data_IF_267701918327
#
_entry.id   IF_267701918327
#
_cell.length_a   1.000
_cell.length_b   1.000
_cell.length_c   1.000
_cell.angle_alpha   90.00
_cell.angle_beta   90.00
_cell.angle_gamma   90.00
#
_symmetry.space_group_name_H-M   'P 1'
#
loop_
_entity.id
_entity.type
_entity.pdbx_description
1 polymer ?
#
# COMPACT_ATOMS: atom_id res chain seq x y z
N UNK A 1 -44.57 65.29 20.33
CA UNK A 1 -43.20 65.35 19.55
C UNK A 1 -42.73 64.45 19.36
N UNK A 2 -42.64 63.80 18.01
CA UNK A 2 -41.64 62.30 17.96
C UNK A 2 -40.50 62.33 18.61
N UNK A 3 -40.45 60.44 19.11
CA UNK A 3 -39.38 60.12 19.79
C UNK A 3 -38.92 59.15 18.99
N UNK A 4 -37.67 59.35 18.54
CA UNK A 4 -36.89 58.40 17.84
C UNK A 4 -36.59 56.99 18.14
N UNK A 5 -36.90 55.95 17.44
CA UNK A 5 -36.48 54.95 17.54
C UNK A 5 -34.89 54.59 17.26
N UNK A 6 -34.06 54.71 18.06
CA UNK A 6 -33.20 53.97 17.81
C UNK A 6 -32.92 52.29 18.17
N UNK A 7 -33.14 51.17 16.66
CA UNK A 7 -32.76 49.98 16.95
C UNK A 7 -31.58 49.77 17.09
N UNK A 8 -31.20 49.32 17.81
CA UNK A 8 -29.51 48.63 18.44
C UNK A 8 -29.89 47.40 17.82
N UNK A 9 -29.42 47.02 16.47
CA UNK A 9 -28.63 45.86 15.56
C UNK A 9 -27.60 45.52 16.49
N UNK A 10 -27.39 44.47 17.76
CA UNK A 10 -26.60 43.58 18.37
C UNK A 10 -25.99 42.75 17.27
N UNK A 11 -24.83 42.71 15.94
CA UNK A 11 -24.30 41.72 15.43
C UNK A 11 -23.41 40.87 16.04
N UNK A 12 -23.97 39.62 17.39
CA UNK A 12 -23.57 38.31 16.85
C UNK A 12 -22.29 38.07 16.18
N UNK A 13 -21.25 38.23 15.90
CA UNK A 13 -20.43 37.35 15.15
C UNK A 13 -19.98 36.18 15.87
N UNK A 14 -20.85 35.08 15.40
CA UNK A 14 -20.67 33.81 15.62
C UNK A 14 -19.16 33.28 14.62
N UNK A 15 -17.80 33.83 15.49
CA UNK A 15 -17.07 33.35 14.70
C UNK A 15 -16.89 31.30 14.97
N UNK A 16 -17.46 31.15 13.40
CA UNK A 16 -17.20 30.25 13.01
C UNK A 16 -15.64 29.24 12.98
N UNK A 17 -15.28 28.81 14.27
CA UNK A 17 -14.03 28.09 14.57
C UNK A 17 -13.95 26.40 13.92
N UNK A 18 -13.99 27.27 12.52
CA UNK A 18 -13.65 25.98 11.36
C UNK A 18 -12.56 24.58 12.25
N UNK A 19 -13.31 23.84 12.60
CA UNK A 19 -12.26 23.06 13.19
C UNK A 19 -11.02 22.37 11.84
N UNK A 20 -10.23 23.04 12.26
CA UNK A 20 -9.07 22.90 11.01
C UNK A 20 -8.84 21.27 11.49
N UNK A 21 -9.61 20.19 11.04
CA UNK A 21 -9.09 18.52 10.34
C UNK A 21 -7.71 18.92 10.05
N UNK A 22 -6.82 19.06 10.61
CA UNK A 22 -5.46 19.47 10.07
C UNK A 22 -4.33 18.77 11.01
N UNK A 23 -4.16 17.84 11.37
CA UNK A 23 -3.44 17.12 12.43
C UNK A 23 -4.03 15.87 12.79
N UNK A 24 -3.82 14.66 12.38
CA UNK A 24 -4.10 13.44 12.91
C UNK A 24 -3.11 13.57 14.23
N UNK A 25 -3.66 13.89 15.14
CA UNK A 25 -3.58 13.69 16.64
C UNK A 25 -2.86 12.57 16.98
N UNK A 26 -1.53 12.41 17.52
CA UNK A 26 -1.12 10.74 17.15
C UNK A 26 -1.65 9.84 18.67
N UNK A 27 -2.52 8.99 18.43
CA UNK A 27 -3.22 8.41 18.98
C UNK A 27 -2.57 7.86 20.42
N UNK A 28 -2.63 8.27 21.96
CA UNK A 28 -2.35 7.61 22.82
C UNK A 28 -1.71 6.56 22.95
N UNK A 29 -2.26 5.36 22.24
CA UNK A 29 -2.15 3.78 21.90
C UNK A 29 -1.19 3.63 20.82
N UNK A 30 -0.76 4.59 20.05
CA UNK A 30 -0.01 4.27 18.58
C UNK A 30 1.13 3.62 18.97
N UNK A 31 1.95 2.73 18.76
CA UNK A 31 3.90 2.16 18.87
C UNK A 31 4.19 2.85 18.06
N UNK A 32 5.26 2.95 18.74
CA UNK A 32 6.44 4.06 18.84
C UNK A 32 6.83 4.53 17.25
N UNK A 33 6.64 2.89 15.87
CA UNK A 33 6.68 4.10 14.83
C UNK A 33 6.00 4.02 13.71
N UNK A 34 4.94 4.61 14.58
CA UNK A 34 3.69 4.97 13.80
C UNK A 34 3.44 6.56 13.94
N UNK A 35 4.65 7.14 14.88
CA UNK A 35 4.94 8.87 15.06
C UNK A 35 4.96 8.89 13.57
N UNK A 36 4.98 10.39 13.13
CA UNK A 36 5.63 10.65 11.81
C UNK A 36 6.61 11.10 12.04
N UNK A 37 7.69 10.92 10.93
CA UNK A 37 8.49 11.10 10.84
C UNK A 37 8.97 12.90 11.00
N UNK A 38 10.71 12.94 10.91
CA UNK A 38 10.87 14.23 11.00
C UNK A 38 10.99 15.35 9.96
N UNK A 39 11.12 14.18 8.98
CA UNK A 39 11.19 14.96 7.27
C UNK A 39 9.74 15.99 7.24
N UNK A 40 10.32 17.21 6.33
CA UNK A 40 9.37 17.66 5.49
C UNK A 40 8.82 16.75 4.19
N UNK A 41 7.67 16.49 4.32
CA UNK A 41 7.30 15.63 3.07
C UNK A 41 7.06 16.62 1.73
N UNK A 42 7.17 16.49 0.33
CA UNK A 42 7.33 16.88 -0.88
C UNK A 42 6.39 15.27 -1.47
N UNK A 43 5.12 15.92 -2.87
CA UNK A 43 4.59 15.09 -3.25
C UNK A 43 4.34 15.92 -4.90
N UNK A 44 4.73 14.92 -5.57
CA UNK A 44 4.38 15.20 -6.97
C UNK A 44 3.85 14.19 -7.85
N UNK A 45 2.72 14.59 -8.75
CA UNK A 45 2.52 13.62 -9.28
C UNK A 45 3.23 13.78 -11.08
N UNK A 46 3.77 12.28 -11.32
CA UNK A 46 4.78 12.08 -12.98
C UNK A 46 3.82 11.28 -13.78
N UNK A 47 3.76 11.20 -14.65
CA UNK A 47 3.30 10.91 -15.93
C UNK A 47 4.65 10.00 -16.88
N UNK A 48 4.60 8.87 -16.32
CA UNK A 48 5.82 8.21 -17.50
C UNK A 48 5.15 7.24 -18.60
N UNK A 49 5.69 7.02 -19.45
CA UNK A 49 5.71 6.10 -20.91
C UNK A 49 6.81 5.25 -20.68
N UNK A 50 5.77 4.02 -20.62
CA UNK A 50 6.79 2.41 -21.42
C UNK A 50 6.92 2.47 -22.60
N UNK A 51 8.05 2.72 -23.25
CA UNK A 51 7.87 2.58 -24.77
C UNK A 51 8.16 1.00 -25.16
N UNK A 52 8.74 0.37 -24.61
CA UNK A 52 8.75 -1.12 -24.57
C UNK A 52 7.61 -1.82 -24.48
N UNK A 53 6.24 -1.46 -24.04
CA UNK A 53 4.86 -1.91 -24.34
C UNK A 53 3.98 -1.23 -25.02
N UNK A 54 3.98 -0.42 -26.09
CA UNK A 54 3.30 -0.01 -26.81
C UNK A 54 2.87 1.62 -26.13
N UNK A 55 3.83 1.90 -25.68
CA UNK A 55 3.94 3.22 -24.79
C UNK A 55 2.93 3.16 -23.91
N UNK A 56 2.59 2.52 -22.37
CA UNK A 56 2.00 2.23 -21.91
C UNK A 56 2.39 3.50 -20.71
N UNK A 57 1.13 4.02 -20.97
CA UNK A 57 1.08 5.45 -19.77
C UNK A 57 0.65 4.88 -18.34
N UNK A 58 1.64 5.46 -17.58
CA UNK A 58 1.31 5.07 -16.27
C UNK A 58 1.90 6.10 -15.20
N UNK A 59 0.60 6.80 -14.46
CA UNK A 59 0.31 8.15 -13.64
C UNK A 59 0.91 7.40 -11.94
N UNK A 60 1.74 8.07 -11.77
CA UNK A 60 2.77 7.92 -10.58
C UNK A 60 2.60 9.25 -9.44
N UNK A 61 1.67 8.74 -8.26
CA UNK A 61 2.34 9.33 -6.90
C UNK A 61 3.24 9.43 -6.38
N UNK A 62 4.33 10.46 -6.28
CA UNK A 62 5.93 10.44 -5.61
C UNK A 62 5.50 11.22 -4.54
N UNK A 63 5.64 10.57 -3.16
CA UNK A 63 6.38 11.62 -2.22
C UNK A 63 7.31 11.09 -1.34
N UNK A 64 8.30 12.21 -0.78
CA UNK A 64 9.75 12.36 -1.07
C UNK A 64 10.09 13.38 0.22
N UNK A 65 11.11 13.07 0.80
CA UNK A 65 11.92 14.03 1.65
C UNK A 65 12.31 15.44 0.90
N UNK A 66 11.50 16.74 1.08
CA UNK A 66 11.47 17.82 0.95
C UNK A 66 11.67 19.02 1.35
N UNK A 67 12.38 20.54 1.59
CA UNK A 67 12.88 21.08 1.73
C UNK A 67 11.64 22.35 2.20
N UNK A 68 11.68 23.20 3.40
CA UNK A 68 10.93 24.25 3.70
C UNK A 68 9.76 23.52 5.14
N UNK A 69 8.73 24.33 4.47
CA UNK A 69 8.00 23.74 6.56
C UNK A 69 6.89 23.17 6.04
N UNK A 70 6.32 22.08 6.78
CA UNK A 70 5.18 21.46 6.51
C UNK A 70 4.58 22.20 6.26
N UNK A 71 3.19 21.74 4.94
CA UNK A 71 1.96 21.97 4.90
C UNK A 71 1.10 21.24 5.30
N UNK A 72 -0.18 21.33 5.53
CA UNK A 72 -1.78 20.67 4.66
C UNK A 72 -1.88 20.57 3.33
N UNK A 73 -2.52 19.41 2.67
CA UNK A 73 -2.71 18.97 1.56
C UNK A 73 -3.87 17.93 1.84
N UNK A 74 -4.54 18.06 0.33
CA UNK A 74 -5.68 17.25 0.19
C UNK A 74 -5.48 16.49 -1.16
N UNK A 75 -5.36 15.24 -0.98
CA UNK A 75 -5.46 14.16 -2.35
C UNK A 75 -6.86 14.58 -2.89
N UNK A 76 -7.17 14.69 -3.96
CA UNK A 76 -8.60 14.67 -4.41
C UNK A 76 -8.07 12.35 -5.06
N UNK A 77 -8.94 11.89 -4.84
CA UNK A 77 -9.34 10.47 -5.34
C UNK A 77 -10.69 10.10 -5.34
N UNK A 78 -11.00 8.79 -5.56
CA UNK A 78 -11.80 8.13 -5.83
C UNK A 78 -12.08 6.81 -5.50
N UNK A 79 -13.00 6.26 -4.88
CA UNK A 79 -13.51 4.99 -4.02
C UNK A 79 -14.84 4.62 -5.24
N UNK A 80 -14.57 3.74 -6.37
CA UNK A 80 -15.18 3.41 -7.27
C UNK A 80 -15.84 4.67 -7.31
N UNK A 81 -17.32 4.90 -7.80
CA UNK A 81 -18.03 6.54 -8.46
C UNK A 81 -17.82 7.41 -7.14
N UNK A 82 -17.55 7.52 -6.11
CA UNK A 82 -17.64 8.39 -5.26
C UNK A 82 -16.06 9.28 -5.27
N UNK A 83 -16.14 11.10 -5.43
CA UNK A 83 -14.98 11.42 -5.63
C UNK A 83 -14.70 11.40 -3.64
N UNK A 84 -13.67 11.26 -3.32
CA UNK A 84 -13.43 11.60 -2.08
C UNK A 84 -12.07 12.16 -1.92
N UNK A 85 -11.52 12.99 -0.62
CA UNK A 85 -10.78 14.06 -0.51
C UNK A 85 -9.83 13.61 0.46
N UNK A 86 -8.60 12.75 0.98
CA UNK A 86 -7.71 12.29 1.87
C UNK A 86 -6.98 13.51 2.65
N UNK A 87 -6.87 13.53 3.82
CA UNK A 87 -6.65 14.74 4.11
C UNK A 87 -5.18 14.42 3.88
N UNK A 88 -4.03 15.03 4.23
CA UNK A 88 -2.25 14.94 4.06
C UNK A 88 -1.52 15.90 4.60
N UNK A 89 -0.22 15.76 4.86
CA UNK A 89 0.62 16.52 5.15
C UNK A 89 1.77 16.61 4.25
N UNK A 90 1.56 17.08 3.11
CA UNK A 90 3.13 17.17 1.92
C UNK A 90 3.23 18.42 1.36
N UNK A 91 3.74 18.96 1.09
CA UNK A 91 4.13 20.27 0.23
C UNK A 91 4.11 19.70 -1.41
N UNK A 92 3.19 20.27 -2.08
CA UNK A 92 2.83 19.49 -3.70
C UNK A 92 4.15 20.34 -4.02
N UNK A 93 4.66 20.03 -5.12
CA UNK A 93 5.91 19.95 -6.00
C UNK A 93 7.23 20.49 -5.39
N UNK A 94 7.05 20.76 -3.56
CA UNK A 94 8.29 21.21 -3.26
C UNK A 94 9.33 20.42 -3.50
N UNK A 95 10.77 21.26 -3.69
CA UNK A 95 12.01 20.80 -3.88
C UNK A 95 12.73 19.80 -2.95
N UNK A 96 12.63 18.70 -3.98
CA UNK A 96 13.58 17.60 -3.21
C UNK A 96 14.68 17.81 -1.70
N UNK A 97 14.58 17.36 -1.00
CA UNK A 97 16.05 17.44 -0.06
C UNK A 97 17.48 16.61 -0.62
N UNK A 98 18.30 17.29 -0.36
CA UNK A 98 19.48 16.46 -0.47
C UNK A 98 19.57 15.65 0.06
N UNK A 99 20.62 14.69 -0.83
CA UNK A 99 20.53 13.02 -0.25
C UNK A 99 19.72 12.19 -1.37
N UNK A 100 20.83 10.93 -0.96
CA UNK A 100 19.81 9.86 -1.60
C UNK A 100 18.71 8.80 -0.36
N UNK A 101 17.62 8.56 -0.89
CA UNK A 101 16.95 7.82 -0.09
C UNK A 101 16.18 6.47 -0.45
N UNK A 102 16.08 5.41 0.32
CA UNK A 102 16.00 4.59 -0.83
C UNK A 102 14.24 4.46 -1.12
N UNK A 103 14.05 3.93 -2.20
CA UNK A 103 12.86 4.06 -3.29
C UNK A 103 11.88 2.98 -2.61
N UNK A 104 10.53 3.29 -2.53
CA UNK A 104 9.71 2.10 -2.43
C UNK A 104 9.06 2.55 -3.17
N UNK A 105 8.04 1.42 -4.08
CA UNK A 105 7.42 1.36 -4.87
C UNK A 105 5.68 0.43 -4.38
N UNK A 106 5.23 1.22 -4.12
CA UNK A 106 3.47 0.99 -3.82
C UNK A 106 2.95 0.87 -5.22
N UNK A 107 1.83 -0.42 -4.89
CA UNK A 107 0.82 -0.82 -5.58
C UNK A 107 -0.61 -1.42 -4.85
N UNK A 108 -1.89 -0.41 -5.40
CA UNK A 108 -2.87 -0.53 -4.94
C UNK A 108 -3.63 -1.90 -5.17
N UNK A 109 -4.74 -2.43 -4.87
CA UNK A 109 -5.98 -3.47 -4.84
C UNK A 109 -6.16 -3.22 -6.69
N UNK A 110 -7.13 -4.31 -6.35
CA UNK A 110 -7.80 -3.78 -8.05
C UNK A 110 -9.45 -4.05 -7.34
N UNK A 111 -10.21 -3.02 -8.06
CA UNK A 111 -9.35 -2.20 -8.38
C UNK A 111 -9.04 -1.17 -7.36
N UNK A 112 -8.69 -0.19 -7.59
CA UNK A 112 -7.87 0.96 -6.52
C UNK A 112 -7.65 2.23 -7.18
N UNK A 113 -6.71 2.89 -6.30
CA UNK A 113 -5.68 4.16 -6.82
C UNK A 113 -4.62 4.51 -6.16
N UNK A 114 -3.67 5.12 -7.21
CA UNK A 114 -2.49 5.62 -6.12
C UNK A 114 -2.65 6.15 -4.66
N UNK A 115 -3.59 6.55 -4.71
CA UNK A 115 -3.74 7.37 -2.92
C UNK A 115 -4.47 6.21 -2.23
N UNK A 116 -4.76 5.04 -2.08
CA UNK A 116 -5.71 3.89 -1.94
C UNK A 116 -4.97 3.62 -0.19
N UNK A 117 -3.77 3.80 0.14
CA UNK A 117 -3.20 3.71 1.11
C UNK A 117 -2.01 4.99 1.42
N UNK A 118 -2.57 6.14 1.21
CA UNK A 118 -1.91 7.72 0.96
C UNK A 118 -1.01 7.91 2.52
N UNK A 119 -1.73 7.67 3.31
CA UNK A 119 -1.41 7.60 4.96
C UNK A 119 -0.10 7.06 5.09
N UNK A 120 -0.03 6.04 4.51
CA UNK A 120 1.22 4.86 4.92
C UNK A 120 2.44 5.37 3.63
N UNK A 121 1.82 5.98 2.17
CA UNK A 121 3.05 6.54 1.34
C UNK A 121 3.46 7.60 1.82
N UNK A 122 2.78 8.98 2.66
CA UNK A 122 3.22 9.81 2.96
C UNK A 122 4.42 9.49 4.36
N UNK A 123 3.69 8.51 5.51
CA UNK A 123 4.33 8.34 6.52
C UNK A 123 5.79 7.85 6.36
N UNK A 124 5.66 7.15 5.45
CA UNK A 124 6.98 6.89 4.87
C UNK A 124 8.41 7.63 4.43
N UNK A 125 7.66 8.33 3.59
CA UNK A 125 8.25 9.70 3.26
C UNK A 125 9.00 10.88 4.30
N UNK A 126 7.89 10.84 5.32
CA UNK A 126 8.32 11.57 6.53
C UNK A 126 9.55 10.78 7.42
N UNK A 127 9.62 9.35 7.18
CA UNK A 127 10.77 8.49 7.61
C UNK A 127 11.87 8.42 6.79
N UNK A 128 11.90 9.28 5.40
CA UNK A 128 12.98 9.15 4.66
C UNK A 128 13.41 8.30 3.98
N UNK A 129 12.47 7.94 3.30
CA UNK A 129 12.36 6.94 1.83
C UNK A 129 11.23 8.08 1.00
N UNK A 130 12.03 7.64 -0.39
CA UNK A 130 11.03 8.16 -1.62
C UNK A 130 9.70 7.21 -1.90
N UNK A 131 8.71 7.43 -1.72
CA UNK A 131 7.62 6.50 -2.07
C UNK A 131 6.83 6.45 -3.24
N UNK A 132 6.71 5.55 -4.56
CA UNK A 132 6.00 5.96 -6.14
C UNK A 132 4.94 5.18 -5.75
N UNK A 133 3.92 5.71 -5.36
CA UNK A 133 2.65 4.78 -5.78
C UNK A 133 1.98 5.42 -7.43
N UNK A 134 1.81 3.56 -8.17
CA UNK A 134 1.20 3.76 -9.27
C UNK A 134 -0.13 3.63 -9.38
N UNK A 135 -1.09 4.27 -10.36
CA UNK A 135 -2.00 3.76 -10.55
C UNK A 135 -1.99 2.99 -12.23
N UNK A 136 -2.33 1.61 -12.44
CA UNK A 136 -1.77 0.14 -13.18
C UNK A 136 -2.80 0.83 -14.46
N UNK A 137 -2.18 0.98 -15.62
CA UNK A 137 -3.94 1.20 -16.71
C UNK A 137 -4.72 0.44 -16.86
N UNK A 138 -6.00 0.21 -16.99
CA UNK A 138 -6.65 -1.44 -16.86
C UNK A 138 -6.93 -1.64 -14.96
N UNK A 139 -6.53 -1.21 -14.25
CA UNK A 139 -6.68 -1.52 -13.24
C UNK A 139 -7.60 -0.57 -11.78
N UNK A 140 -7.54 0.75 -12.54
CA UNK A 140 -8.17 1.70 -11.80
C UNK A 140 -9.63 1.58 -11.10
N UNK A 141 -10.36 2.42 -10.79
CA UNK A 141 -11.80 2.37 -10.69
C UNK A 141 -12.73 2.65 -12.12
N UNK A 142 -12.00 3.68 -12.41
CA UNK A 142 -12.17 4.34 -13.67
C UNK A 142 -11.86 3.47 -15.12
N UNK A 143 -10.47 2.74 -14.73
CA UNK A 143 -10.09 2.10 -15.92
C UNK A 143 -10.14 0.71 -15.94
N UNK A 144 -10.82 -0.02 -15.22
CA UNK A 144 -11.07 -1.52 -14.91
C UNK A 144 -11.85 -1.73 -16.06
N UNK A 145 -11.67 -3.32 -16.93
CA UNK A 145 -11.98 -3.95 -17.30
C UNK A 145 -12.16 -5.51 -17.01
N UNK A 146 -13.02 -6.44 -17.71
CA UNK A 146 -13.07 -7.38 -17.74
C UNK A 146 -11.52 -8.22 -18.09
N UNK A 147 -11.69 -7.99 -19.37
CA UNK A 147 -9.85 -8.15 -19.74
C UNK A 147 -8.62 -7.77 -18.94
N UNK A 148 -9.13 -6.00 -18.67
CA UNK A 148 -7.46 -6.05 -17.73
C UNK A 148 -7.55 -6.80 -16.74
N UNK A 149 -8.59 -6.77 -16.25
CA UNK A 149 -8.37 -8.02 -14.81
C UNK A 149 -7.71 -9.14 -14.81
N UNK A 150 -7.70 -9.63 -15.98
CA UNK A 150 -6.16 -11.01 -16.40
C UNK A 150 -5.14 -10.49 -16.63
N UNK A 151 -5.14 -9.50 -17.54
CA UNK A 151 -3.70 -8.79 -18.27
C UNK A 151 -2.97 -8.20 -17.01
N UNK A 152 -3.88 -7.78 -15.82
CA UNK A 152 -2.94 -7.32 -14.46
C UNK A 152 -2.13 -8.28 -14.34
N UNK A 153 -2.16 -9.80 -14.31
CA UNK A 153 -1.31 -10.51 -13.52
C UNK A 153 -0.62 -10.33 -13.84
N UNK A 154 0.32 -10.11 -15.27
CA UNK A 154 1.55 -9.70 -15.87
C UNK A 154 1.74 -8.25 -15.94
N UNK A 155 1.28 -7.47 -16.41
CA UNK A 155 1.39 -5.73 -16.46
C UNK A 155 1.23 -5.66 -15.31
N UNK A 156 1.03 -5.67 -13.90
CA UNK A 156 1.15 -5.01 -13.03
C UNK A 156 2.66 -5.38 -12.45
N UNK A 157 2.82 -6.14 -12.01
CA UNK A 157 4.23 -6.87 -11.66
C UNK A 157 5.22 -5.85 -12.87
N UNK A 158 5.12 -5.81 -14.52
CA UNK A 158 6.32 -5.36 -15.15
C UNK A 158 5.92 -3.33 -15.06
N UNK A 159 4.85 -2.90 -14.82
CA UNK A 159 4.59 -1.57 -14.53
C UNK A 159 5.15 -1.37 -13.43
N UNK A 160 5.44 -2.05 -11.90
CA UNK A 160 6.25 -2.03 -10.67
C UNK A 160 7.75 -2.01 -11.44
N UNK A 161 8.25 -2.90 -11.73
CA UNK A 161 9.86 -2.39 -12.31
C UNK A 161 10.41 -1.71 -13.19
N UNK A 162 9.41 -1.36 -14.34
CA UNK A 162 9.53 -0.58 -14.82
C UNK A 162 9.88 1.03 -14.60
N UNK A 163 8.63 1.16 -13.25
CA UNK A 163 8.82 2.38 -12.45
C UNK A 163 10.02 2.78 -11.54
N UNK A 164 10.88 1.71 -11.22
CA UNK A 164 11.87 1.59 -10.40
C UNK A 164 12.54 2.42 -10.68
N UNK A 165 13.12 2.46 -12.36
CA UNK A 165 14.09 3.07 -13.12
C UNK A 165 13.65 4.40 -13.47
N UNK A 166 12.47 4.33 -13.91
CA UNK A 166 11.54 5.55 -14.46
C UNK A 166 11.53 6.74 -13.34
N UNK A 167 11.21 6.11 -12.25
CA UNK A 167 11.30 7.51 -11.23
C UNK A 167 12.16 7.91 -10.45
N UNK A 168 13.50 7.40 -10.75
CA UNK A 168 14.60 8.03 -10.12
C UNK A 168 15.23 8.44 -11.44
N UNK A 169 14.62 9.12 -12.67
CA UNK A 169 15.25 9.76 -13.27
C UNK A 169 14.41 11.16 -13.14
N UNK A 170 13.35 11.11 -12.98
CA UNK A 170 12.32 12.32 -12.76
C UNK A 170 12.74 12.88 -11.26
N UNK A 171 12.89 12.15 -10.25
CA UNK A 171 13.22 12.60 -8.50
C UNK A 171 14.99 11.95 -8.05
N UNK A 172 15.76 12.66 -8.89
CA UNK A 172 17.14 12.32 -8.68
C UNK A 172 17.33 12.13 -7.26
N UNK A 173 16.54 12.34 -6.54
CA UNK A 173 17.12 11.99 -4.39
C UNK A 173 16.16 10.29 -4.26
N UNK A 174 15.77 9.72 -5.28
CA UNK A 174 15.31 8.49 -5.16
C UNK A 174 16.45 7.31 -5.09
N UNK A 175 16.90 6.59 -4.68
CA UNK A 175 17.73 5.58 -4.86
C UNK A 175 17.18 4.51 -5.51
N UNK A 176 17.31 4.73 -6.83
CA UNK A 176 16.63 2.75 -7.38
C UNK A 176 17.43 1.99 -7.87
N UNK A 177 18.79 1.86 -6.71
CA UNK A 177 19.38 0.88 -6.49
C UNK A 177 19.19 0.13 -5.13
N UNK A 178 18.28 0.23 -4.33
CA UNK A 178 18.03 0.22 -3.41
C UNK A 178 16.19 0.08 -2.69
N UNK A 179 15.62 -0.75 -3.37
CA UNK A 179 14.45 -0.83 -3.69
C UNK A 179 13.51 -1.47 -2.37
N UNK A 180 12.44 -0.90 -1.87
CA UNK A 180 11.18 -1.98 -0.71
C UNK A 180 10.18 -1.50 -1.72
N UNK A 181 9.04 -2.68 -2.05
CA UNK A 181 8.01 -2.95 -2.38
C UNK A 181 6.81 -2.91 -1.83
N UNK A 182 6.02 -2.18 -1.69
CA UNK A 182 4.73 -1.89 -0.88
C UNK A 182 3.39 -2.98 -1.90
N UNK A 183 2.41 -3.70 -1.25
CA UNK A 183 1.93 -4.43 -2.33
C UNK A 183 0.31 -4.38 -1.04
N UNK A 184 -0.84 -4.13 -1.48
CA UNK A 184 -2.17 -4.26 -1.24
C UNK A 184 -2.95 -5.29 -1.99
N UNK A 185 -3.33 -5.99 -1.78
CA UNK A 185 -4.28 -7.17 -2.18
C UNK A 185 -4.16 -7.56 -3.55
N UNK A 186 -4.30 -7.13 -4.63
CA UNK A 186 -4.16 -7.61 -6.22
C UNK A 186 -2.50 -7.15 -6.37
N UNK A 187 -2.17 -5.58 -5.75
CA UNK A 187 -1.03 -4.91 -5.55
C UNK A 187 0.21 -5.94 -4.48
N UNK A 188 -0.35 -6.62 -3.61
CA UNK A 188 0.27 -7.60 -2.84
C UNK A 188 1.05 -8.87 -4.09
N UNK A 189 -0.04 -9.57 -4.47
CA UNK A 189 0.27 -10.39 -5.67
C UNK A 189 1.64 -9.69 -6.33
N UNK A 190 1.58 -8.19 -6.52
CA UNK A 190 1.94 -7.75 -7.98
C UNK A 190 3.37 -7.57 -7.35
N UNK A 191 3.62 -7.11 -6.28
CA UNK A 191 4.80 -6.96 -5.91
C UNK A 191 5.81 -8.14 -5.28
N UNK A 192 5.11 -9.35 -5.07
CA UNK A 192 5.66 -10.45 -4.81
C UNK A 192 6.09 -11.41 -6.16
N UNK A 193 5.21 -10.90 -6.39
CA UNK A 193 5.58 -11.49 -8.31
C UNK A 193 6.68 -10.67 -9.20
N UNK A 194 6.65 -9.09 -8.81
CA UNK A 194 7.92 -8.38 -9.35
C UNK A 194 9.07 -8.72 -9.05
N UNK A 195 8.97 -9.03 -7.43
CA UNK A 195 10.39 -9.59 -6.30
C UNK A 195 10.78 -11.09 -7.18
N UNK A 196 10.25 -11.41 -8.18
CA UNK A 196 10.64 -12.60 -8.96
C UNK A 196 10.40 -14.21 -8.06
N UNK A 197 8.75 -14.25 -7.57
CA UNK A 197 8.35 -15.53 -7.25
C UNK A 197 7.56 -16.09 -8.36
N UNK A 198 7.43 -15.49 -9.65
CA UNK A 198 7.09 -15.97 -10.65
C UNK A 198 5.43 -16.66 -10.72
N UNK A 199 5.26 -16.83 -11.50
CA UNK A 199 3.81 -17.75 -11.54
C UNK A 199 3.45 -19.21 -11.63
N UNK A 200 2.35 -19.81 -11.43
CA UNK A 200 3.24 -21.33 -11.35
C UNK A 200 1.48 -21.98 -11.71
N UNK A 201 0.91 -22.19 -13.13
CA UNK A 201 0.05 -22.61 -13.56
C UNK A 201 -0.25 -24.26 -13.21
N UNK A 202 0.54 -24.71 -12.94
CA UNK A 202 -0.03 -26.36 -12.57
C UNK A 202 -0.41 -25.98 -11.19
N UNK A 203 0.09 -25.52 -10.07
CA UNK A 203 -0.51 -25.13 -9.16
C UNK A 203 -1.69 -24.38 -8.79
N UNK A 204 -2.24 -23.81 -9.56
CA UNK A 204 -3.77 -23.21 -9.77
C UNK A 204 -4.48 -23.86 -10.33
N UNK A 205 -4.11 -25.03 -11.36
CA UNK A 205 -4.97 -25.77 -11.48
C UNK A 205 -4.89 -26.98 -10.76
N UNK A 206 -4.19 -27.53 -9.89
CA UNK A 206 -4.55 -28.40 -8.78
C UNK A 206 -5.52 -27.59 -7.98
N UNK A 207 -5.11 -26.17 -7.34
CA UNK A 207 -5.76 -25.94 -6.30
C UNK A 207 -7.46 -25.65 -7.22
N UNK A 208 -7.85 -25.44 -8.45
CA UNK A 208 -8.80 -25.59 -8.66
C UNK A 208 -9.59 -26.06 -8.71
N UNK A 209 -9.06 -27.55 -9.16
CA UNK A 209 -9.32 -28.93 -8.95
C UNK A 209 -10.12 -28.97 -7.74
N UNK A 210 -9.25 -28.63 -6.48
CA UNK A 210 -9.48 -29.43 -5.44
C UNK A 210 -10.90 -28.09 -4.66
N UNK A 211 -10.85 -27.05 -5.09
CA UNK A 211 -12.08 -26.11 -4.59
C UNK A 211 -13.24 -25.40 -5.40
N UNK A 212 -13.30 -26.50 -6.29
CA UNK A 212 -14.78 -25.68 -6.66
C UNK A 212 -14.84 -24.95 -8.00
N UNK A 213 -13.42 -24.29 -8.77
CA UNK A 213 -12.82 -23.03 -9.24
C UNK A 213 -13.73 -21.66 -8.35
N UNK A 214 -12.74 -21.76 -6.99
CA UNK A 214 -13.30 -20.72 -6.06
C UNK A 214 -12.24 -19.66 -6.42
N UNK A 215 -12.85 -18.46 -6.48
CA UNK A 215 -11.62 -17.51 -6.29
C UNK A 215 -10.57 -17.17 -7.51
N UNK A 216 -9.32 -17.56 -7.17
CA UNK A 216 -8.13 -17.25 -8.46
C UNK A 216 -8.26 -17.78 -9.18
N UNK A 217 -9.44 -18.88 -9.33
CA UNK A 217 -9.68 -19.73 -11.02
C UNK A 217 -9.86 -19.21 -12.10
N UNK A 218 -10.52 -18.10 -11.88
CA UNK A 218 -11.17 -17.05 -13.32
C UNK A 218 -9.71 -17.33 -14.26
N UNK A 219 -8.48 -16.92 -13.94
CA UNK A 219 -7.50 -16.89 -14.71
C UNK A 219 -6.80 -18.35 -15.12
N UNK A 220 -7.41 -18.95 -14.66
CA UNK A 220 -7.03 -20.44 -15.24
C UNK A 220 -7.44 -20.48 -16.81
N UNK A 221 -7.99 -20.51 -17.62
CA UNK A 221 -8.08 -20.61 -19.05
C UNK A 221 -7.19 -19.75 -19.63
N UNK A 222 -6.19 -18.92 -19.21
CA UNK A 222 -5.28 -17.70 -19.54
C UNK A 222 -4.28 -17.85 -19.32
N UNK A 223 -4.05 -19.05 -18.17
CA UNK A 223 -2.79 -18.60 -17.33
C UNK A 223 -1.42 -19.20 -18.35
N UNK A 224 -2.03 -20.18 -19.18
CA UNK A 224 -0.51 -20.80 -20.24
C UNK A 224 0.15 -19.63 -20.87
N UNK A 225 -0.75 -18.48 -21.13
CA UNK A 225 -0.51 -17.60 -22.29
C UNK A 225 0.04 -16.19 -20.97
N UNK A 226 -0.39 -15.86 -20.34
CA UNK A 226 0.33 -15.54 -19.05
C UNK A 226 1.66 -15.60 -18.44
N UNK A 227 1.82 -17.03 -18.42
CA UNK A 227 3.11 -17.62 -17.97
C UNK A 227 3.80 -17.64 -18.95
N UNK A 228 3.47 -17.67 -20.58
CA UNK A 228 4.35 -17.66 -21.71
C UNK A 228 4.74 -16.30 -21.42
N UNK A 229 3.89 -15.22 -21.61
CA UNK A 229 4.17 -13.35 -21.60
C UNK A 229 5.38 -13.39 -20.04
N UNK A 230 5.25 -13.80 -19.27
CA UNK A 230 5.99 -13.37 -18.31
C UNK A 230 7.56 -14.06 -18.04
N UNK A 231 6.88 -15.41 -18.26
CA UNK A 231 8.97 -15.90 -18.42
C UNK A 231 9.42 -15.47 -19.98
N UNK A 232 8.69 -14.80 -20.99
CA UNK A 232 8.97 -14.22 -22.28
C UNK A 232 9.79 -12.82 -21.39
N UNK A 233 9.61 -12.22 -20.69
CA UNK A 233 9.73 -10.70 -20.16
C UNK A 233 10.70 -11.15 -19.07
N UNK A 234 10.39 -11.54 -18.19
CA UNK A 234 11.11 -11.54 -16.25
C UNK A 234 11.40 -13.22 -15.73
N UNK A 235 12.50 -13.61 -16.15
CA UNK A 235 12.97 -15.24 -15.46
C UNK A 235 13.69 -14.82 -14.14
N UNK A 236 13.76 -13.86 -14.06
CA UNK A 236 15.14 -13.11 -13.15
C UNK A 236 14.82 -11.90 -12.19
N UNK A 237 15.14 -11.99 -10.64
CA UNK A 237 14.51 -11.60 -9.67
C UNK A 237 15.22 -9.95 -10.30
N UNK A 238 14.75 -9.17 -9.88
CA UNK A 238 15.60 -8.02 -10.12
C UNK A 238 16.38 -7.68 -8.95
N UNK A 239 17.80 -7.38 -9.04
CA UNK A 239 18.93 -7.44 -8.19
C UNK A 239 18.88 -5.76 -6.85
N UNK A 240 17.93 -4.96 -8.03
CA UNK A 240 17.74 -3.67 -6.85
C UNK A 240 16.45 -4.01 -5.81
N UNK A 241 15.51 -5.08 -5.65
CA UNK A 241 15.12 -4.97 -5.19
C UNK A 241 15.47 -5.63 -3.94
N UNK A 242 15.28 -5.18 -2.10
CA UNK A 242 15.60 -5.89 -1.07
C UNK A 242 14.64 -6.28 -0.19
N UNK A 243 13.06 -5.63 -0.34
CA UNK A 243 12.45 -6.24 0.15
C UNK A 243 11.21 -6.11 0.12
N UNK A 244 9.69 -6.85 0.71
CA UNK A 244 8.84 -7.09 0.22
C UNK A 244 7.88 -7.08 1.22
N UNK A 245 6.89 -6.25 1.61
CA UNK A 245 5.53 -5.64 2.21
C UNK A 245 4.20 -5.80 1.66
N UNK A 246 3.75 -6.97 1.78
CA UNK A 246 2.30 -7.25 1.29
C UNK A 246 1.57 -7.27 1.82
N UNK A 247 0.14 -6.16 2.11
CA UNK A 247 -1.02 -6.18 2.81
C UNK A 247 -2.00 -6.84 2.40
N UNK A 248 -2.66 -7.99 3.02
CA UNK A 248 -3.91 -8.67 2.75
C UNK A 248 -3.69 -9.07 1.19
N UNK A 249 -2.88 -10.04 0.80
CA UNK A 249 -2.34 -9.85 -0.43
C UNK A 249 -3.08 -11.23 -1.10
N UNK A 250 -3.50 -11.05 -1.99
CA UNK A 250 -4.60 -12.25 -3.01
C UNK A 250 -3.98 -12.83 -3.89
N UNK A 251 -4.78 -13.81 -4.09
CA UNK A 251 -4.07 -14.75 -5.42
C UNK A 251 -2.64 -15.75 -5.43
N UNK A 252 -2.71 -15.96 -3.83
CA UNK A 252 -1.32 -16.93 -3.96
C UNK A 252 -1.58 -18.39 -4.72
N UNK A 253 -2.91 -18.66 -4.87
CA UNK A 253 -2.75 -19.93 -6.19
C UNK A 253 -2.15 -19.87 -7.57
N UNK A 254 -2.05 -18.53 -8.00
CA UNK A 254 -1.18 -18.03 -9.22
C UNK A 254 0.17 -17.74 -8.86
N UNK A 255 0.61 -17.92 -7.44
CA UNK A 255 2.33 -18.56 -7.14
C UNK A 255 2.66 -19.37 -6.26
N UNK A 256 1.89 -20.64 -6.59
CA UNK A 256 2.05 -21.74 -5.61
C UNK A 256 3.63 -21.44 -4.90
N UNK A 257 3.76 -23.04 -4.35
CA UNK A 257 5.06 -23.10 -3.55
C UNK A 257 6.29 -23.07 -3.93
N UNK A 258 6.26 -23.87 -5.49
CA UNK A 258 7.65 -24.11 -6.16
C UNK A 258 8.11 -22.64 -6.64
N UNK A 259 7.26 -21.90 -7.17
CA UNK A 259 7.41 -20.18 -7.76
C UNK A 259 7.68 -19.52 -6.38
N UNK A 260 6.49 -19.38 -5.39
CA UNK A 260 7.00 -18.87 -4.05
C UNK A 260 8.69 -19.13 -3.33
N UNK A 261 9.11 -20.48 -3.56
CA UNK A 261 10.25 -20.95 -3.27
C UNK A 261 11.04 -19.75 -3.66
N UNK A 262 11.77 -19.15 -5.57
CA UNK A 262 12.15 -18.51 -5.86
C UNK A 262 12.24 -16.73 -4.87
N UNK A 263 10.90 -16.38 -3.97
CA UNK A 263 11.42 -15.35 -3.30
C UNK A 263 12.24 -14.92 -2.38
N UNK A 264 13.35 -15.22 -2.56
CA UNK A 264 14.46 -14.77 -1.26
C UNK A 264 14.77 -13.60 -0.46
N UNK A 265 13.86 -12.12 -1.35
CA UNK A 265 13.95 -11.00 -0.19
C UNK A 265 13.20 -11.32 1.12
N UNK A 266 13.55 -10.22 2.03
CA UNK A 266 12.92 -10.17 3.25
C UNK A 266 10.93 -10.32 2.81
N UNK A 267 10.48 -10.91 3.82
CA UNK A 267 9.13 -10.43 3.09
C UNK A 267 8.38 -10.14 4.48
N UNK A 268 7.63 -9.28 4.51
CA UNK A 268 6.38 -8.86 5.45
C UNK A 268 4.73 -9.18 4.74
N UNK A 269 3.91 -9.98 5.55
CA UNK A 269 2.79 -10.04 5.41
C UNK A 269 1.86 -9.64 6.07
N UNK A 270 1.02 -8.90 6.08
CA UNK A 270 0.01 -8.54 6.93
C UNK A 270 -1.51 -8.61 6.64
N UNK A 271 -2.24 -9.19 7.24
CA UNK A 271 -3.95 -10.02 6.85
C UNK A 271 -4.39 -9.73 7.86
N UNK A 272 -6.10 -9.53 7.69
CA UNK A 272 -7.33 -9.53 8.40
C UNK A 272 -7.24 -10.95 8.48
N UNK A 273 -7.87 -11.95 10.17
CA UNK A 273 -7.82 -13.47 10.08
C UNK A 273 -9.05 -13.38 9.30
N UNK A 274 -9.83 -12.32 9.51
CA UNK A 274 -11.31 -12.92 9.11
C UNK A 274 -11.20 -12.39 7.04
N UNK A 275 -10.66 -12.17 6.75
CA UNK A 275 -10.49 -11.52 5.28
C UNK A 275 -11.47 -12.50 4.52
N UNK A 276 -12.18 -12.16 3.57
CA UNK A 276 -13.89 -12.75 3.06
C UNK A 276 -13.16 -13.05 1.46
N UNK A 277 -11.82 -11.75 0.93
CA UNK A 277 -11.74 -11.43 -0.06
C UNK A 277 -10.34 -12.49 -0.34
N UNK A 278 -9.13 -12.31 0.52
CA UNK A 278 -7.70 -12.72 0.04
C UNK A 278 -8.15 -13.80 1.25
N UNK A 279 -8.92 -14.85 1.58
CA UNK A 279 -9.16 -15.60 2.70
C UNK A 279 -7.54 -15.89 3.71
N UNK A 280 -7.55 -15.80 4.94
CA UNK A 280 -6.01 -15.90 5.34
C UNK A 280 -5.77 -17.28 5.11
N UNK A 281 -6.25 -18.12 5.22
CA UNK A 281 -5.84 -19.71 4.78
C UNK A 281 -4.87 -19.38 3.32
N UNK A 282 -6.05 -19.27 2.32
CA UNK A 282 -5.04 -19.06 1.39
C UNK A 282 -4.37 -19.08 0.90
N UNK A 283 -4.38 -17.26 1.09
CA UNK A 283 -3.47 -16.75 0.58
C UNK A 283 -2.20 -16.01 1.91
N UNK A 284 -2.96 -15.33 2.82
CA UNK A 284 -1.68 -14.57 3.74
C UNK A 284 -0.84 -16.07 4.45
N UNK A 285 -1.58 -16.63 4.52
CA UNK A 285 -0.86 -17.85 5.34
C UNK A 285 0.25 -18.87 4.67
N UNK A 286 -0.29 -19.07 3.40
CA UNK A 286 0.41 -20.00 2.22
C UNK A 286 1.87 -19.09 1.05
N UNK A 287 1.72 -17.55 1.36
CA UNK A 287 2.77 -16.39 0.99
C UNK A 287 3.44 -16.69 2.26
N UNK A 288 3.68 -16.52 3.66
CA UNK A 288 4.35 -16.49 4.54
C UNK A 288 4.98 -17.99 4.68
N UNK A 289 4.02 -19.14 4.70
CA UNK A 289 4.95 -20.29 5.22
C UNK A 289 5.95 -20.42 3.65
N UNK A 290 5.44 -20.75 2.44
CA UNK A 290 5.82 -21.05 1.39
C UNK A 290 6.83 -20.41 0.64
N UNK A 291 6.96 -19.37 0.57
CA UNK A 291 8.32 -18.29 0.48
C UNK A 291 9.44 -18.62 0.79
N UNK A 292 10.51 -18.61 -0.06
CA UNK A 292 11.50 -18.93 -0.10
C UNK A 292 12.51 -17.91 0.53
N UNK A 293 11.96 -16.64 1.38
CA UNK A 293 12.54 -15.96 1.88
C UNK A 293 12.94 -16.34 3.30
N UNK A 294 14.38 -15.77 4.05
CA UNK A 294 14.63 -16.40 5.20
C UNK A 294 14.08 -15.82 6.03
N UNK A 295 14.12 -14.33 5.94
CA UNK A 295 13.41 -13.45 7.12
C UNK A 295 11.95 -13.46 6.54
N UNK A 296 10.85 -14.10 6.95
CA UNK A 296 9.43 -13.79 6.95
C UNK A 296 8.67 -13.14 8.03
N UNK A 297 7.82 -12.80 8.18
CA UNK A 297 6.94 -12.16 8.74
C UNK A 297 5.58 -12.18 8.90
N UNK A 298 4.32 -12.17 9.61
CA UNK A 298 3.32 -12.34 9.48
C UNK A 298 2.43 -11.57 10.34
N UNK A 299 1.80 -10.75 10.65
CA UNK A 299 1.02 -9.82 11.52
C UNK A 299 -0.33 -9.86 11.12
N UNK A 300 -1.42 -10.61 11.67
CA UNK A 300 -2.68 -11.19 11.61
C UNK A 300 -2.87 -9.70 12.81
N UNK A 301 -3.84 -8.91 12.27
CA UNK A 301 -5.28 -8.29 12.60
C UNK A 301 -6.52 -9.48 12.85
N UNK A 302 -6.61 -9.81 14.39
CA UNK A 302 -7.92 -10.52 15.02
C UNK A 302 -8.72 -10.25 14.36
N UNK A 303 -9.95 -10.86 13.76
CA UNK A 303 -11.32 -10.44 13.11
C UNK A 303 -11.31 -9.44 11.93
N UNK A 304 -10.18 -9.31 12.10
CA UNK A 304 -10.27 -7.84 10.97
C UNK A 304 -10.42 -8.93 9.56
N UNK A 305 -11.20 -7.89 8.66
CA UNK A 305 -11.62 -8.23 6.91
C UNK A 305 -10.36 -8.15 6.29
N UNK A 306 -10.48 -7.83 4.69
CA UNK A 306 -10.01 -7.70 3.57
C UNK A 306 -9.39 -5.78 3.63
N UNK A 307 -9.88 -5.31 4.44
CA UNK A 307 -9.79 -3.62 4.37
C UNK A 307 -9.37 -3.23 5.70
N UNK A 308 -8.72 -3.49 6.68
CA UNK A 308 -8.27 -2.95 7.59
C UNK A 308 -6.87 -1.52 7.65
N UNK A 309 -6.42 -1.99 5.88
CA UNK A 309 -5.27 -1.38 5.77
C UNK A 309 -5.16 0.11 4.81
N UNK A 310 -6.68 0.17 4.35
CA UNK A 310 -6.78 1.00 3.07
C UNK A 310 -7.42 2.58 3.63
N UNK A 311 -7.26 3.55 2.62
CA UNK A 311 -8.39 4.53 3.32
C UNK A 311 -10.06 4.97 2.98
N UNK A 312 -10.22 5.28 3.91
CA UNK A 312 -11.80 5.06 3.63
C UNK A 312 -12.51 6.45 4.63
N UNK A 313 -12.66 6.93 3.53
CA UNK A 313 -13.24 8.45 3.60
C UNK A 313 -14.71 8.74 4.02
N UNK A 314 -15.71 9.68 4.91
CA UNK A 314 -16.38 9.32 5.21
C UNK A 314 -17.75 9.51 3.72
N UNK A 315 -16.95 10.25 3.19
CA UNK A 315 -17.83 10.36 1.81
C UNK A 315 -18.67 8.97 0.79
N UNK A 316 -17.93 8.06 1.44
CA UNK A 316 -18.37 6.82 0.49
C UNK A 316 -19.24 6.63 1.20
N UNK A 317 -19.76 6.79 2.67
CA UNK A 317 -21.27 6.45 3.19
C UNK A 317 -22.13 7.10 2.20
N UNK A 318 -22.20 7.77 1.05
CA UNK A 318 -23.14 8.66 0.45
C UNK A 318 -23.67 7.32 -0.83
N UNK A 319 -22.43 6.37 -1.05
CA UNK A 319 -22.94 5.25 -1.98
C UNK A 319 -22.34 3.86 -1.30
N UNK A 320 -23.80 3.05 -0.83
CA UNK A 320 -23.26 1.59 -0.57
C UNK A 320 -22.41 0.97 -0.76
N UNK A 321 -22.33 0.61 -2.81
CA UNK A 321 -21.62 -0.09 -3.45
C UNK A 321 -20.11 0.49 -3.37
N UNK A 322 -19.79 1.52 -2.71
CA UNK A 322 -18.12 2.04 -2.90
C UNK A 322 -17.74 2.12 -1.20
N UNK A 323 -18.84 2.64 -0.16
CA UNK A 323 -18.18 2.16 1.06
C UNK A 323 -18.09 0.58 1.62
N UNK A 324 -18.99 -0.23 0.80
CA UNK A 324 -18.17 -1.74 1.09
C UNK A 324 -16.73 -2.11 0.60
N UNK A 325 -16.39 -1.12 -0.47
CA UNK A 325 -14.97 -1.49 -1.05
C UNK A 325 -13.76 -0.70 -0.31
N UNK A 326 -14.04 -0.41 0.91
CA UNK A 326 -12.85 0.09 2.30
C UNK A 326 -13.18 0.06 3.56
N UNK A 327 -14.54 -0.66 3.63
CA UNK A 327 -15.18 -0.61 5.26
C UNK A 327 -14.59 -1.52 6.20
N UNK A 328 -14.19 -1.49 7.12
CA UNK A 328 -13.89 -2.87 8.21
C UNK A 328 -14.47 -2.57 9.20
N UNK A 329 -15.48 -3.71 9.62
CA UNK A 329 -16.28 -3.93 10.73
C UNK A 329 -15.94 -4.01 12.53
N UNK A 330 -14.82 -4.27 12.46
CA UNK A 330 -14.24 -4.66 13.77
C UNK A 330 -13.48 -3.87 14.30
N UNK A 331 -12.52 -3.46 13.40
CA UNK A 331 -11.17 -2.84 13.57
C UNK A 331 -11.23 -1.10 13.75
N UNK A 332 -10.56 -0.36 14.33
CA UNK A 332 -10.67 0.92 14.75
C UNK A 332 -9.33 1.50 13.18
N UNK A 333 -9.84 2.12 12.39
CA UNK A 333 -8.80 2.29 11.14
C UNK A 333 -7.58 3.07 11.13
N UNK A 334 -7.93 3.94 12.25
CA UNK A 334 -6.41 4.54 12.50
C UNK A 334 -5.97 3.70 13.41
N UNK A 335 -6.25 2.95 14.01
CA UNK A 335 -5.13 1.72 15.16
C UNK A 335 -4.78 0.91 14.27
N UNK A 336 -5.64 -0.08 13.16
CA UNK A 336 -4.75 -0.20 12.21
C UNK A 336 -3.83 0.06 10.87
N UNK A 337 -3.98 1.12 10.79
CA UNK A 337 -3.02 2.27 10.26
C UNK A 337 -1.43 2.40 11.21
N UNK A 338 -1.72 2.76 12.11
CA UNK A 338 -0.76 3.00 13.08
C UNK A 338 0.34 1.77 13.42
N UNK A 339 -0.53 0.40 13.27
CA UNK A 339 0.20 -0.72 13.20
C UNK A 339 0.98 -1.13 12.14
N UNK A 340 0.57 -0.46 10.80
CA UNK A 340 0.93 -0.82 9.58
C UNK A 340 1.94 0.20 9.25
N UNK A 341 2.04 1.43 9.79
CA UNK A 341 3.00 2.89 9.89
C UNK A 341 4.15 1.92 10.74
N UNK A 342 3.69 1.30 12.04
CA UNK A 342 4.87 0.73 12.62
C UNK A 342 5.10 0.06 11.76
N UNK A 343 5.06 -1.50 11.35
CA UNK A 343 5.76 -2.14 11.07
C UNK A 343 6.50 -2.13 9.99
N UNK A 344 5.85 -1.47 9.01
CA UNK A 344 6.67 -1.16 7.55
C UNK A 344 7.51 0.09 7.49
N UNK A 345 7.93 1.09 8.81
CA UNK A 345 8.56 1.29 9.19
C UNK A 345 10.00 0.69 9.69
N UNK A 346 9.59 -0.69 10.62
CA UNK A 346 10.15 -1.12 11.11
C UNK A 346 11.07 -2.41 9.90
N UNK A 347 10.31 -2.54 9.04
CA UNK A 347 10.71 -3.28 8.10
C UNK A 347 11.65 -3.33 7.31
N UNK A 348 11.01 -1.91 6.41
CA UNK A 348 12.05 -0.72 5.61
C UNK A 348 13.33 -0.05 6.10
N UNK A 349 13.73 0.13 7.15
CA UNK A 349 14.45 0.46 8.04
C UNK A 349 15.29 -0.10 8.44
N UNK A 350 14.94 -1.75 8.81
CA UNK A 350 15.76 -2.73 8.66
C UNK A 350 16.38 -3.41 7.68
N UNK A 351 15.78 -3.68 6.79
CA UNK A 351 16.16 -4.12 5.14
C UNK A 351 16.70 -2.90 4.13
N UNK A 352 16.32 -1.71 4.28
CA UNK A 352 16.83 -0.93 3.22
C UNK A 352 18.18 0.28 3.83
N UNK A 353 17.88 0.27 5.53
CA UNK A 353 18.99 0.86 6.03
C UNK A 353 19.94 0.03 6.60
N UNK A 354 19.86 -0.67 7.01
CA UNK A 354 20.78 -1.77 7.94
C UNK A 354 20.50 -1.22 9.08
N UNK A 355 19.11 -0.82 9.74
CA UNK A 355 18.58 -0.08 11.28
C UNK A 355 18.28 -1.33 11.72
N UNK A 356 19.39 -1.87 13.02
CA UNK A 356 19.14 -2.78 14.15
C UNK A 356 17.94 -2.60 14.56
N UNK A 357 18.18 -1.14 15.44
CA UNK A 357 17.36 -0.63 16.32
C UNK A 357 15.88 -0.72 15.90
N UNK A 358 15.77 -0.05 14.62
CA UNK A 358 14.06 -0.12 13.82
C UNK A 358 13.91 -2.07 13.67
N UNK A 359 14.71 -2.84 13.62
CA UNK A 359 14.57 -4.26 13.60
C UNK A 359 14.36 -4.82 14.58
N UNK A 360 14.52 -4.57 16.17
CA UNK A 360 13.75 -4.97 17.24
C UNK A 360 12.39 -5.02 17.43
N UNK A 361 11.98 -4.14 16.50
CA UNK A 361 10.03 -4.27 16.58
C UNK A 361 9.87 -5.40 15.86
N UNK A 362 10.72 -5.62 14.98
CA UNK A 362 10.08 -7.41 13.95
C UNK A 362 10.36 -8.65 14.78
N UNK A 363 9.64 -8.13 16.23
CA UNK A 363 9.79 -9.11 17.11
C UNK A 363 7.79 -9.64 18.06
N UNK A 364 7.72 -10.92 17.94
CA UNK A 364 6.29 -11.13 18.30
C UNK A 364 6.19 -10.84 19.99
N UNK A 365 6.88 -10.38 20.42
CA UNK A 365 6.91 -9.39 22.05
C UNK A 365 6.30 -8.45 21.99
N UNK A 366 6.13 -7.62 20.61
CA UNK A 366 5.54 -6.24 20.38
C UNK A 366 6.21 -5.25 21.32
N UNK A 367 7.76 -5.09 21.09
CA UNK A 367 8.57 -4.21 21.88
C UNK A 367 7.70 -2.71 21.81
N UNK A 368 7.55 -1.80 22.89
CA UNK A 368 7.43 -0.46 23.02
C UNK A 368 5.75 -0.19 22.81
N UNK A 369 5.30 -2.01 22.52
CA UNK A 369 3.35 -1.13 22.95
C UNK A 369 3.15 -1.56 24.40
N UNK A 370 1.97 -0.13 24.73
CA UNK A 370 1.86 -0.10 25.66
C UNK A 370 0.71 -1.49 26.34
N UNK A 371 0.94 -1.18 27.65
CA UNK A 371 -0.26 -2.24 28.36
C UNK A 371 -1.93 -2.12 27.58
N UNK A 372 -2.09 -3.00 27.30
CA UNK A 372 -3.86 -3.36 26.95
C UNK A 372 -3.46 -3.29 25.21
N UNK A 373 -2.39 -2.68 24.71
CA UNK A 373 -3.02 -2.27 23.44
C UNK A 373 -2.49 -3.36 22.39
N UNK A 374 -1.82 -4.78 22.53
CA UNK A 374 -1.45 -5.44 21.72
C UNK A 374 -2.72 -6.44 21.79
N UNK A 375 -4.09 -6.35 22.05
CA UNK A 375 -5.06 -7.22 22.02
C UNK A 375 -5.46 -7.17 20.62
N UNK A 376 -5.41 -8.67 20.10
CA UNK A 376 -6.21 -8.36 18.55
C UNK A 376 -4.67 -8.76 17.62
N UNK A 377 -3.51 -8.16 18.03
CA UNK A 377 -2.34 -7.66 16.86
C UNK A 377 -1.32 -9.56 17.43
N UNK A 378 -1.37 -10.39 16.22
CA UNK A 378 -0.24 -11.11 16.18
C UNK A 378 0.48 -10.89 15.50
N UNK A 379 2.30 -11.08 15.50
CA UNK A 379 3.31 -10.67 14.90
C UNK A 379 3.82 -12.03 14.80
N UNK A 380 3.82 -13.42 13.93
CA UNK A 380 4.61 -14.41 13.38
C UNK A 380 5.75 -14.28 13.01
N UNK A 381 6.91 -14.81 12.97
CA UNK A 381 8.24 -14.81 12.14
C UNK A 381 8.77 -15.82 12.21
N UNK A 382 9.19 -16.06 11.09
CA UNK A 382 10.33 -17.30 10.42
C UNK A 382 11.19 -16.60 9.81
N UNK A 383 12.60 -17.81 10.46
CA UNK A 383 13.90 -17.07 9.90
C UNK A 383 15.10 -18.28 9.13
#
# INVERSE_FOLDING_TARGET
MRVILKSLVVLLWCSSLAMTQGASVERPDAPPLAARGSAVVGVRTLQLTDPSRQNRSITVEVWYPASGVQQNTVYQSAIGQTPVRIAGRANRDAAPASGRFPLIVASHGQPGTRFQFAYLNEHLASRGFVVAALDHPGSTYQTLTQPNYISSIVDRPLDILFAIGAVAQQIPSADASNVGLLGYSYGGYSVINAAGAGLDGAALGEYCRASNNEGPCFALPFFAQLEAQRGARIAQPDPRIKAVFAMAPYGQPWVGARSLANLKVPLFVAAGEADDVATYRRDALEYFRQAGSQDKYLLTLVAAQHNPFVECPPEVRGREEDYWRCFEPVWDMERAHDLVKHFATAFFRRFLLNDGEAGRFLNPSLPGFKPRTTVGVRLETAR
#
